data_IF_743685782432
#
_entry.id   IF_743685782432
#
_cell.length_a   1.000
_cell.length_b   1.000
_cell.length_c   1.000
_cell.angle_alpha   90.00
_cell.angle_beta   90.00
_cell.angle_gamma   90.00
#
_symmetry.space_group_name_H-M   'P 1'
#
loop_
_entity.id
_entity.type
_entity.pdbx_description
1 polymer ?
#
# COMPACT_ATOMS: atom_id res chain seq x y z
N UNK A 1 3.56 9.53 4.00
CA UNK A 1 3.93 8.62 2.96
C UNK A 1 5.70 9.27 3.48
N UNK A 2 6.56 8.33 3.28
CA UNK A 2 7.88 8.80 4.43
C UNK A 2 9.11 8.76 2.90
N UNK A 3 9.95 9.44 2.97
CA UNK A 3 11.22 9.64 2.08
C UNK A 3 11.85 8.48 1.88
N UNK A 4 12.70 7.66 1.00
CA UNK A 4 13.29 6.90 0.82
C UNK A 4 14.50 7.38 0.29
N UNK A 5 15.73 7.61 1.24
CA UNK A 5 17.03 7.82 0.24
C UNK A 5 17.48 7.23 -0.95
N UNK A 6 17.95 6.42 -0.64
CA UNK A 6 17.83 5.42 -1.67
C UNK A 6 17.62 5.02 -3.18
N UNK A 7 16.25 4.97 -2.95
CA UNK A 7 15.04 5.47 -3.80
C UNK A 7 14.39 6.78 -4.00
N UNK A 8 14.98 7.68 -4.72
CA UNK A 8 14.56 9.20 -4.24
C UNK A 8 12.97 9.26 -5.84
N UNK A 9 13.29 8.62 -6.33
CA UNK A 9 12.68 9.12 -7.50
C UNK A 9 11.65 7.86 -7.38
N UNK A 10 11.97 7.09 -7.30
CA UNK A 10 10.24 5.45 -6.77
C UNK A 10 9.56 6.47 -5.76
N UNK A 11 10.36 6.90 -4.87
CA UNK A 11 9.01 7.49 -3.51
C UNK A 11 8.28 8.76 -4.38
N UNK A 12 9.50 9.86 -4.95
CA UNK A 12 8.89 10.81 -5.42
C UNK A 12 7.30 10.34 -6.93
N UNK A 13 7.63 9.54 -7.13
CA UNK A 13 6.71 8.79 -8.44
C UNK A 13 5.70 8.45 -7.65
N UNK A 14 5.44 7.57 -6.32
CA UNK A 14 4.53 7.39 -6.16
C UNK A 14 3.95 8.34 -5.20
N UNK A 15 4.08 9.45 -4.25
CA UNK A 15 4.13 10.94 -4.44
C UNK A 15 3.19 10.97 -5.34
N UNK A 16 3.36 11.33 -6.79
CA UNK A 16 2.64 11.93 -7.35
C UNK A 16 1.91 11.11 -7.92
N UNK A 17 1.60 9.92 -7.41
CA UNK A 17 0.41 9.40 -8.02
C UNK A 17 -0.74 9.62 -7.57
N UNK A 18 -0.41 9.52 -5.70
CA UNK A 18 -1.32 10.12 -4.71
C UNK A 18 -1.84 11.23 -4.76
N UNK A 19 -1.12 12.24 -5.23
CA UNK A 19 -1.31 13.71 -5.42
C UNK A 19 -2.69 13.83 -6.74
N UNK A 20 -1.96 13.24 -7.84
CA UNK A 20 -2.58 13.23 -9.26
C UNK A 20 -3.97 13.14 -9.13
N UNK A 21 -4.13 11.49 -8.84
CA UNK A 21 -5.40 10.81 -8.45
C UNK A 21 -6.42 11.85 -7.65
N UNK A 22 -6.18 12.65 -6.60
CA UNK A 22 -6.80 13.75 -6.29
C UNK A 22 -7.63 14.68 -6.91
N UNK A 23 -6.31 15.08 -7.97
CA UNK A 23 -7.00 16.22 -9.10
C UNK A 23 -7.62 15.26 -10.01
N UNK A 24 -7.22 14.12 -10.37
CA UNK A 24 -8.33 14.02 -11.65
C UNK A 24 -9.39 13.49 -11.03
N UNK A 25 -9.98 12.98 -9.48
CA UNK A 25 -11.34 12.40 -9.44
C UNK A 25 -12.10 14.24 -9.47
N UNK A 26 -11.26 15.22 -8.48
CA UNK A 26 -11.86 16.65 -8.65
C UNK A 26 -12.17 17.09 -9.78
N UNK A 27 -11.57 17.01 -10.64
CA UNK A 27 -12.04 16.96 -12.42
C UNK A 27 -12.86 16.24 -12.70
N UNK A 28 -13.01 15.69 -12.49
CA UNK A 28 -14.23 14.43 -13.30
C UNK A 28 -15.67 14.65 -12.30
N UNK A 29 -15.64 14.99 -10.99
CA UNK A 29 -16.32 15.53 -10.20
C UNK A 29 -17.17 16.92 -10.87
N UNK A 30 -16.04 17.99 -10.85
CA UNK A 30 -15.99 19.26 -11.41
C UNK A 30 -16.98 19.31 -13.08
N UNK A 31 -16.97 18.37 -13.73
CA UNK A 31 -17.33 18.24 -15.18
C UNK A 31 -18.34 17.16 -15.14
N UNK A 32 -18.61 16.74 -14.06
CA UNK A 32 -20.05 15.86 -13.89
C UNK A 32 -19.63 14.19 -14.31
N UNK A 33 -18.86 14.15 -14.87
CA UNK A 33 -18.35 12.59 -15.21
C UNK A 33 -18.66 11.27 -14.30
N UNK A 34 -19.41 10.52 -14.65
CA UNK A 34 -19.44 9.48 -13.94
C UNK A 34 -18.32 8.68 -13.76
N UNK A 35 -17.53 8.95 -13.08
CA UNK A 35 -16.18 8.75 -13.35
C UNK A 35 -15.57 8.66 -11.55
N UNK A 36 -14.99 7.95 -10.98
CA UNK A 36 -14.44 7.78 -9.50
C UNK A 36 -13.08 7.60 -10.00
N UNK A 37 -12.18 8.40 -8.62
CA UNK A 37 -10.76 8.04 -8.93
C UNK A 37 -10.02 7.89 -7.66
N UNK A 38 -9.53 6.68 -7.32
CA UNK A 38 -8.89 6.32 -5.89
C UNK A 38 -7.69 6.13 -6.05
N UNK A 39 -6.71 5.88 -5.04
CA UNK A 39 -5.13 5.15 -4.94
C UNK A 39 -5.34 4.10 -3.87
N UNK A 40 -4.78 3.13 -4.33
CA UNK A 40 -4.20 2.36 -3.43
C UNK A 40 -2.34 2.08 -3.45
N UNK A 41 -1.94 1.86 -2.21
CA UNK A 41 -1.08 1.95 -1.52
C UNK A 41 -0.46 0.83 -0.67
N UNK A 42 -0.41 -0.49 -1.70
CA UNK A 42 0.58 -1.28 -0.65
C UNK A 42 1.92 -1.41 -1.06
N UNK A 43 2.29 -1.93 0.40
CA UNK A 43 3.55 -2.11 1.00
C UNK A 43 3.75 -3.13 1.54
N UNK A 44 4.85 -4.02 1.21
CA UNK A 44 4.90 -5.30 1.62
C UNK A 44 4.26 -6.67 1.25
N UNK A 45 4.08 -6.50 -0.14
CA UNK A 45 3.08 -7.54 -0.84
C UNK A 45 4.08 -8.80 -1.15
N UNK A 46 3.94 -9.78 -0.78
CA UNK A 46 4.66 -10.92 -1.34
C UNK A 46 4.49 -11.01 -2.85
N UNK A 47 5.31 -10.53 -4.07
CA UNK A 47 5.34 -11.15 -4.80
C UNK A 47 6.34 -11.74 -5.65
N UNK A 48 6.53 -12.32 -7.05
CA UNK A 48 7.56 -13.20 -6.96
C UNK A 48 8.49 -12.24 -7.88
N UNK A 49 8.72 -10.54 -7.43
CA UNK A 49 9.68 -9.49 -7.63
C UNK A 49 10.88 -9.76 -6.39
N UNK A 50 10.06 -10.50 -5.23
CA UNK A 50 10.95 -10.78 -3.70
C UNK A 50 11.65 -11.80 -4.15
N UNK A 51 11.90 -12.91 -5.30
CA UNK A 51 12.03 -14.14 -4.81
C UNK A 51 13.84 -14.33 -4.81
N UNK A 52 14.30 -13.02 -5.73
CA UNK A 52 16.04 -13.03 -6.15
C UNK A 52 16.47 -12.98 -4.38
N UNK A 53 15.82 -12.02 -3.36
CA UNK A 53 16.08 -11.32 -2.57
C UNK A 53 15.80 -12.62 -1.16
N UNK A 54 14.62 -13.35 -1.28
CA UNK A 54 14.44 -14.13 -0.18
C UNK A 54 15.24 -15.21 0.21
N UNK A 55 15.92 -16.56 -1.08
CA UNK A 55 16.83 -17.39 -0.18
C UNK A 55 15.38 -18.25 -0.37
N UNK A 56 16.37 -19.25 0.64
CA UNK A 56 14.97 -20.56 0.47
C UNK A 56 15.36 -21.16 1.92
N UNK A 57 14.60 -22.00 2.52
CA UNK A 57 14.49 -23.02 3.14
C UNK A 57 14.46 -21.96 4.87
N UNK A 58 15.36 -21.83 5.90
CA UNK A 58 15.34 -21.44 6.98
C UNK A 58 15.77 -19.47 6.78
N UNK A 59 16.73 -19.53 5.97
CA UNK A 59 17.20 -18.32 5.66
C UNK A 59 15.78 -17.21 4.72
N UNK A 60 15.18 -18.01 4.09
CA UNK A 60 13.96 -17.14 3.65
C UNK A 60 13.36 -16.75 4.92
N UNK A 61 12.89 -17.77 5.43
CA UNK A 61 11.93 -17.62 6.90
C UNK A 61 12.43 -16.25 7.73
N UNK A 62 13.52 -16.57 7.91
CA UNK A 62 14.55 -15.12 8.51
C UNK A 62 14.71 -13.61 7.96
N UNK A 63 14.80 -13.88 6.26
CA UNK A 63 14.66 -12.68 5.92
C UNK A 63 13.30 -12.08 5.58
N UNK A 64 12.29 -13.11 5.69
CA UNK A 64 10.67 -12.44 5.74
C UNK A 64 10.65 -11.92 6.86
N UNK A 65 11.21 -12.69 8.15
CA UNK A 65 10.52 -12.00 9.26
C UNK A 65 11.39 -10.82 9.26
N UNK A 66 12.78 -10.42 9.35
CA UNK A 66 13.34 -9.03 9.80
C UNK A 66 13.15 -7.84 8.55
N UNK A 67 12.23 -8.52 7.13
CA UNK A 67 11.47 -7.58 6.48
C UNK A 67 10.27 -7.11 6.85
N UNK A 68 9.48 -7.46 7.63
CA UNK A 68 8.20 -7.07 8.44
C UNK A 68 8.02 -6.97 9.52
N UNK A 69 9.39 -6.54 10.32
CA UNK A 69 9.96 -6.56 11.56
C UNK A 69 8.88 -5.50 12.25
N UNK A 70 8.97 -4.35 11.46
CA UNK A 70 8.21 -2.93 11.49
C UNK A 70 6.83 -3.06 10.97
N UNK A 71 6.45 -3.91 10.77
CA UNK A 71 5.14 -4.02 10.01
C UNK A 71 4.08 -4.61 11.27
N UNK A 72 3.06 -3.76 11.79
CA UNK A 72 2.06 -4.24 12.78
C UNK A 72 1.57 -5.80 13.05
N UNK A 73 1.08 -5.96 11.56
CA UNK A 73 0.88 -7.20 11.29
C UNK A 73 1.81 -8.47 11.32
N UNK A 74 3.16 -7.80 11.27
CA UNK A 74 4.09 -8.69 11.28
C UNK A 74 4.23 -9.95 10.14
N UNK A 75 3.53 -9.72 9.05
CA UNK A 75 3.40 -10.30 7.86
C UNK A 75 3.34 -9.73 6.19
N UNK A 76 4.12 -10.32 5.01
CA UNK A 76 3.70 -9.78 4.17
C UNK A 76 2.21 -9.85 3.97
N UNK A 77 1.65 -8.77 3.03
CA UNK A 77 0.18 -8.73 2.37
C UNK A 77 0.27 -9.84 1.30
N UNK A 78 -0.64 -10.55 0.45
CA UNK A 78 -0.62 -11.31 -0.46
C UNK A 78 -1.33 -10.17 -1.71
N UNK A 79 -1.42 -10.65 -2.88
CA UNK A 79 -1.73 -10.23 -4.22
C UNK A 79 -3.40 -9.96 -4.47
N UNK A 80 -3.91 -11.13 -3.50
CA UNK A 80 -5.46 -11.20 -3.33
C UNK A 80 -6.29 -10.20 -2.16
N UNK A 81 -5.25 -10.14 -1.07
CA UNK A 81 -5.19 -8.85 -0.04
C UNK A 81 -5.69 -7.26 -0.46
N UNK A 82 -4.52 -7.21 -1.84
CA UNK A 82 -4.95 -5.43 -3.09
C UNK A 82 -5.72 -5.94 -3.66
N UNK A 83 -6.16 -6.96 -4.56
CA UNK A 83 -7.06 -6.84 -5.42
C UNK A 83 -8.29 -6.86 -4.77
N UNK A 84 -8.59 -7.36 -3.88
CA UNK A 84 -9.91 -7.45 -2.79
C UNK A 84 -10.70 -5.84 -2.59
N UNK A 85 -9.44 -4.97 -2.52
CA UNK A 85 -9.73 -3.87 -2.16
C UNK A 85 -10.00 -2.93 -3.38
N UNK A 86 -9.00 -3.79 -4.75
CA UNK A 86 -9.58 -3.15 -5.93
C UNK A 86 -11.05 -3.39 -6.45
N UNK A 87 -11.49 -4.52 -6.52
CA UNK A 87 -12.77 -5.30 -6.99
C UNK A 87 -14.00 -3.90 -5.64
N UNK A 88 -13.51 -4.09 -4.79
CA UNK A 88 -14.51 -2.93 -3.69
C UNK A 88 -14.54 -1.49 -4.51
N UNK A 89 -13.62 -1.01 -4.62
CA UNK A 89 -13.14 0.38 -5.15
C UNK A 89 -13.91 0.52 -6.82
N UNK A 90 -13.69 -0.84 -7.37
CA UNK A 90 -13.88 -0.93 -8.91
C UNK A 90 -15.87 -0.82 -8.86
N UNK A 91 -16.28 -1.37 -7.51
CA UNK A 91 -18.34 -1.70 -7.57
C UNK A 91 -18.85 -0.67 -7.21
N UNK A 92 -19.74 -0.72 -7.08
CA UNK A 92 -20.82 0.25 -6.87
C UNK A 92 -21.15 0.16 -5.24
N UNK A 93 -20.66 -0.22 -4.85
CA UNK A 93 -20.30 -0.81 -3.22
C UNK A 93 -19.56 0.89 -2.65
N UNK A 94 -18.48 1.02 -3.10
CA UNK A 94 -17.77 2.25 -3.18
C UNK A 94 -18.40 3.52 -3.86
N UNK A 95 -19.78 3.49 -4.25
CA UNK A 95 -20.34 4.83 -4.89
C UNK A 95 -20.04 6.31 -4.44
N UNK A 96 -19.83 6.32 -2.97
CA UNK A 96 -19.35 7.56 -2.85
C UNK A 96 -18.56 7.69 -2.37
N UNK A 97 -17.06 7.25 -3.00
CA UNK A 97 -15.63 7.01 -2.51
C UNK A 97 -14.81 7.72 -3.90
N UNK A 98 -14.26 9.07 -3.93
CA UNK A 98 -13.39 8.82 -4.54
C UNK A 98 -12.43 10.10 -3.99
N UNK A 99 -11.59 10.29 -4.64
CA UNK A 99 -10.10 10.97 -4.52
C UNK A 99 -9.56 10.43 -2.77
N UNK A 100 -9.56 9.48 -2.50
CA UNK A 100 -8.99 8.81 -1.54
C UNK A 100 -7.71 7.91 -1.89
N UNK A 101 -6.85 8.02 -0.49
CA UNK A 101 -6.12 7.41 -0.79
C UNK A 101 -6.46 5.62 0.23
N UNK A 102 -5.80 4.55 -0.56
CA UNK A 102 -6.06 3.24 0.54
C UNK A 102 -4.72 2.18 0.78
N UNK A 103 -4.65 2.51 2.10
CA UNK A 103 -3.08 1.47 2.10
C UNK A 103 -3.61 0.37 3.03
N UNK A 104 -2.47 -0.67 1.82
CA UNK A 104 -2.50 -2.07 2.43
C UNK A 104 -1.24 -2.40 2.78
N UNK A 105 -1.35 -1.88 4.05
CA UNK A 105 0.23 -2.02 4.31
C UNK A 105 0.66 -2.86 5.82
N UNK A 106 -0.12 -3.40 5.97
CA UNK A 106 -0.41 -4.10 7.53
C UNK A 106 0.49 -3.11 8.63
N UNK A 107 -0.77 -2.02 8.45
CA UNK A 107 -1.15 -0.80 9.18
C UNK A 107 1.08 0.18 9.95
N UNK A 108 1.65 -0.51 8.67
CA UNK A 108 3.02 0.52 8.50
C UNK A 108 2.98 2.14 9.00
N UNK A 109 1.86 2.77 8.53
CA UNK A 109 1.72 3.84 8.26
C UNK A 109 1.18 4.64 9.75
N UNK A 110 0.09 3.46 10.45
CA UNK A 110 -0.63 3.66 11.64
C UNK A 110 0.14 4.09 12.63
N UNK A 111 1.55 3.68 12.86
CA UNK A 111 2.37 4.30 13.84
C UNK A 111 3.46 2.89 14.00
N UNK A 112 4.23 2.81 14.90
CA UNK A 112 5.34 1.83 15.19
C UNK A 112 4.94 0.72 15.45
N UNK A 113 5.38 -0.74 14.96
CA UNK A 113 5.24 -1.90 15.85
C UNK A 113 6.52 -1.86 17.15
N UNK A 114 6.93 -0.80 17.45
CA UNK A 114 7.84 -1.10 18.85
C UNK A 114 6.62 -0.41 19.96
N UNK A 115 5.44 -1.56 20.08
CA UNK A 115 4.91 -0.85 21.73
C UNK A 115 5.53 -1.16 22.79
N UNK A 116 5.32 -0.44 23.81
CA UNK A 116 5.81 -0.76 25.08
C UNK A 116 5.34 -2.04 25.62
N UNK A 117 5.69 -2.56 26.48
CA UNK A 117 5.81 -4.04 27.00
C UNK A 117 4.52 -3.87 27.77
N UNK A 118 3.59 -4.16 27.62
CA UNK A 118 2.00 -4.61 28.50
C UNK A 118 2.82 -4.67 29.77
N UNK A 119 2.45 -4.16 30.92
CA UNK A 119 2.60 -4.32 32.12
C UNK A 119 1.38 -4.91 32.76
#
# INVERSE_FOLDING_TARGET
>A
IVGIPAAAAYASSKAAVRNHTKSVALYCAEQRLPVRCNSIHPAAILTPMWEPILGTGAEREATMQAMVADTPLRRFGTPQEVASLAVFLASDESAYVTGAEFHVDGGILAGSAAVPARQ
#
